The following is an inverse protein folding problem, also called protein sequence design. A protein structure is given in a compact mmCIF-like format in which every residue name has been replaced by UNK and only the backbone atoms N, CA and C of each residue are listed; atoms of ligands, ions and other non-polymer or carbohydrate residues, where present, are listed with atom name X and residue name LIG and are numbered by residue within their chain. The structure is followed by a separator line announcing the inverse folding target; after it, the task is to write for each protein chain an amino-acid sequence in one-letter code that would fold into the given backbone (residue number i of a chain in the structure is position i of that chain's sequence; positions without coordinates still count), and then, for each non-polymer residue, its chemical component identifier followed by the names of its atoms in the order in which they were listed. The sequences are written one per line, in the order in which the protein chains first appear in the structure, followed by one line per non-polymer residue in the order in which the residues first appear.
data_IF_198391255343
#
_entry.id   IF_198391255343
#
_cell.length_a   1.000
_cell.length_b   1.000
_cell.length_c   1.000
_cell.angle_alpha   90.00
_cell.angle_beta   90.00
_cell.angle_gamma   90.00
#
_symmetry.space_group_name_H-M   'P 1'
#
loop_
_entity.id
_entity.type
_entity.pdbx_description
1 polymer ?
#
# COMPACT_ATOMS: atom_id res chain seq x y z
N UNK A 1 16.59 -3.69 13.59
CA UNK A 1 15.09 -3.56 13.42
C UNK A 1 15.08 -2.14 13.30
N UNK A 2 14.42 -2.07 11.65
CA UNK A 2 14.43 -0.61 11.29
C UNK A 2 13.10 -0.36 11.68
N UNK A 3 12.49 0.50 12.44
CA UNK A 3 10.81 1.54 12.79
C UNK A 3 10.78 2.15 12.03
N UNK A 4 11.67 2.84 11.16
CA UNK A 4 11.38 3.77 10.02
C UNK A 4 11.14 3.37 8.35
N UNK A 5 11.58 1.92 8.71
CA UNK A 5 11.24 1.35 6.95
C UNK A 5 9.86 1.05 7.21
N UNK A 6 9.32 1.75 5.87
CA UNK A 6 8.19 1.81 5.56
C UNK A 6 7.93 -0.05 4.87
N UNK A 7 8.72 -0.32 4.39
CA UNK A 7 8.28 -1.45 3.75
C UNK A 7 8.84 -2.91 4.48
N UNK A 8 8.89 -3.01 6.43
CA UNK A 8 9.10 -3.80 6.66
C UNK A 8 7.95 -4.53 6.82
N UNK A 9 6.17 -4.01 6.96
CA UNK A 9 5.55 -4.81 6.72
C UNK A 9 5.34 -5.45 4.98
N UNK A 10 4.64 -6.77 4.93
CA UNK A 10 4.29 -7.38 4.02
C UNK A 10 3.65 -6.44 3.00
N UNK A 11 2.84 -5.57 3.12
CA UNK A 11 2.09 -4.54 2.13
C UNK A 11 1.87 -3.45 2.39
N UNK A 12 2.20 -2.58 1.64
CA UNK A 12 2.65 -0.78 1.72
C UNK A 12 1.97 -0.03 0.72
N UNK A 13 1.10 0.77 1.20
CA UNK A 13 0.16 1.57 0.27
C UNK A 13 1.04 2.56 0.50
N UNK A 14 1.12 3.42 -0.55
CA UNK A 14 1.61 4.53 -0.69
C UNK A 14 0.24 5.72 -1.43
N UNK A 15 -0.08 6.94 -0.17
CA UNK A 15 -1.25 7.57 -0.59
C UNK A 15 -0.82 9.41 -0.05
N UNK A 16 -1.73 9.72 0.34
CA UNK A 16 -1.72 11.37 0.43
C UNK A 16 -3.19 11.35 1.31
N UNK A 17 -3.23 12.25 2.28
CA UNK A 17 -4.79 12.87 3.33
C UNK A 17 -5.62 13.46 2.04
N UNK A 18 -6.84 12.96 2.21
CA UNK A 18 -8.03 13.69 1.05
C UNK A 18 -7.78 12.98 -0.20
N UNK A 19 -7.07 11.98 -0.31
CA UNK A 19 -7.40 11.16 -1.58
C UNK A 19 -8.11 9.64 -1.19
N UNK A 20 -9.66 10.19 -1.97
CA UNK A 20 -10.80 8.91 -1.47
C UNK A 20 -10.45 7.80 -2.84
N UNK A 21 -9.42 7.81 -2.89
CA UNK A 21 -9.02 6.23 -3.73
C UNK A 21 -7.66 5.77 -3.17
N UNK A 22 -7.14 6.47 -1.94
CA UNK A 22 -6.40 5.89 -1.76
C UNK A 22 -6.68 5.12 0.21
N UNK A 23 -8.09 5.82 0.66
CA UNK A 23 -9.12 5.14 1.07
C UNK A 23 -9.38 4.36 1.30
N UNK A 24 -10.33 4.13 -0.09
CA UNK A 24 -11.01 2.80 -0.61
C UNK A 24 -9.80 1.85 -0.53
N UNK A 25 -8.43 2.09 -1.16
CA UNK A 25 -7.02 1.05 -1.26
C UNK A 25 -7.08 0.72 0.09
N UNK A 26 -6.80 1.49 1.00
CA UNK A 26 -6.76 0.86 2.77
C UNK A 26 -7.45 0.28 2.90
N UNK A 27 -8.50 0.19 2.33
CA UNK A 27 -10.10 -0.36 3.39
C UNK A 27 -9.68 -1.61 2.78
N UNK A 28 -9.64 -2.06 1.09
CA UNK A 28 -9.00 -3.24 0.73
C UNK A 28 -8.04 -3.96 1.16
N UNK A 29 -6.82 -3.18 1.30
CA UNK A 29 -5.98 -4.17 2.06
C UNK A 29 -6.11 -4.25 3.57
N UNK A 30 -6.73 -3.14 4.50
CA UNK A 30 -6.86 -3.79 5.09
C UNK A 30 -7.64 -5.12 5.83
N UNK A 31 -9.03 -5.27 4.70
CA UNK A 31 -9.86 -6.43 4.85
C UNK A 31 -8.40 -7.40 4.45
N UNK A 32 -8.11 -7.65 3.59
CA UNK A 32 -7.28 -9.10 3.11
C UNK A 32 -6.43 -9.27 4.09
N UNK A 33 -5.51 -8.40 4.29
CA UNK A 33 -4.61 -8.41 5.60
C UNK A 33 -5.07 -8.81 6.79
N UNK A 34 -6.51 -8.41 7.06
CA UNK A 34 -7.24 -9.00 8.49
C UNK A 34 -7.24 -10.67 8.04
N UNK A 35 -7.62 -11.28 6.75
CA UNK A 35 -8.17 -12.28 6.58
C UNK A 35 -6.71 -13.40 6.06
N UNK A 36 -5.84 -12.79 6.02
CA UNK A 36 -4.64 -13.30 5.46
C UNK A 36 -3.65 -13.59 6.96
N UNK A 37 -3.60 -12.46 7.21
CA UNK A 37 -2.77 -12.95 8.69
C UNK A 37 -1.59 -11.94 8.52
N UNK A 38 -1.28 -11.35 7.72
CA UNK A 38 -0.21 -10.88 6.87
C UNK A 38 -0.77 -8.98 7.11
N UNK A 39 0.42 -8.38 7.69
CA UNK A 39 0.35 -6.98 8.40
C UNK A 39 0.75 -6.32 7.11
N UNK A 40 0.16 -4.60 7.09
CA UNK A 40 0.28 -4.06 6.55
C UNK A 40 0.60 -2.30 6.67
N UNK A 41 1.05 -1.44 5.81
CA UNK A 41 1.04 0.12 6.71
C UNK A 41 0.60 1.01 5.37
N UNK A 42 0.03 2.73 5.47
CA UNK A 42 -0.05 3.11 4.59
C UNK A 42 0.97 4.33 5.13
N UNK A 43 1.38 5.04 4.09
CA UNK A 43 2.69 5.90 4.14
C UNK A 43 2.37 7.08 3.61
N UNK A 44 2.10 7.99 3.92
CA UNK A 44 1.46 9.55 3.64
C UNK A 44 3.21 10.01 2.73
N UNK A 45 3.09 9.89 1.21
CA UNK A 45 3.57 10.69 0.47
C UNK A 45 3.61 12.25 0.58
N UNK A 46 2.98 12.95 0.58
CA UNK A 46 2.57 13.68 0.86
C UNK A 46 3.54 14.88 1.12
N UNK A 47 4.34 14.88 2.29
CA UNK A 47 5.79 15.26 2.86
C UNK A 47 7.11 14.62 2.27
N UNK A 48 7.22 14.10 1.28
CA UNK A 48 8.66 13.45 0.65
C UNK A 48 8.15 14.27 -0.66
N UNK A 49 9.00 15.02 -0.97
CA UNK A 49 9.08 15.48 -2.51
C UNK A 49 9.66 14.33 -3.12
N UNK A 50 10.57 13.70 -3.15
CA UNK A 50 10.99 12.42 -4.30
C UNK A 50 10.23 11.68 -4.72
N UNK A 51 9.34 11.27 -3.12
CA UNK A 51 8.23 10.26 -3.37
C UNK A 51 7.11 10.58 -4.00
N UNK A 52 6.71 11.82 -4.15
CA UNK A 52 5.63 12.76 -4.57
C UNK A 52 6.08 12.94 -6.07
N UNK A 53 7.14 13.23 -6.65
CA UNK A 53 7.28 13.45 -7.65
C UNK A 53 7.27 11.75 -8.54
N UNK A 54 8.21 10.86 -8.05
CA UNK A 54 7.75 9.32 -8.34
C UNK A 54 6.49 8.65 -8.63
N UNK A 55 5.88 9.21 -7.41
CA UNK A 55 4.11 8.23 -7.56
C UNK A 55 3.06 9.11 -7.23
N UNK A 56 3.23 10.43 -7.31
CA UNK A 56 1.75 11.61 -6.97
C UNK A 56 1.10 11.44 -7.92
N UNK A 57 1.13 10.77 -9.02
CA UNK A 57 -0.02 10.25 -9.83
C UNK A 57 -0.44 9.30 -10.11
N UNK A 58 0.14 8.27 -9.32
CA UNK A 58 -0.38 6.72 -9.50
C UNK A 58 -0.91 6.34 -8.10
N UNK A 59 -0.67 7.17 -7.32
CA UNK A 59 -1.48 6.72 -6.25
C UNK A 59 -3.05 6.30 -5.83
N UNK A 60 -3.16 5.52 -5.52
CA UNK A 60 -2.69 5.02 -4.32
C UNK A 60 -1.64 3.87 -5.13
N UNK A 61 -0.76 3.63 -4.24
CA UNK A 61 0.65 2.31 -5.49
C UNK A 61 0.17 1.49 -3.73
N UNK A 62 0.33 0.67 -4.06
CA UNK A 62 0.12 -0.79 -3.50
C UNK A 62 1.66 -1.99 -3.39
N UNK A 63 2.18 -2.04 -2.26
CA UNK A 63 3.71 -2.69 -2.72
C UNK A 63 3.18 -3.89 -1.28
N UNK A 64 3.60 -5.29 -2.34
CA UNK A 64 3.69 -6.48 -1.85
C UNK A 64 5.02 -7.03 -1.74
N UNK A 65 5.60 -7.17 -0.65
CA UNK A 65 7.55 -8.08 -0.25
C UNK A 65 7.94 -7.00 -1.08
N UNK A 66 7.80 -5.62 -1.06
CA UNK A 66 9.11 -4.66 -1.38
C UNK A 66 8.80 -4.51 -3.22
N UNK A 67 7.90 -5.56 -3.81
CA UNK A 67 7.47 -5.42 -5.20
C UNK A 67 6.04 -4.43 -5.45
N UNK A 68 6.25 -3.52 -6.67
CA UNK A 68 5.21 -2.56 -6.85
C UNK A 68 4.18 -4.11 -6.93
N UNK A 69 2.73 -4.10 -6.62
CA UNK A 69 1.80 -4.43 -7.00
C UNK A 69 0.74 -4.26 -7.59
N UNK A 70 0.15 -3.07 -7.11
CA UNK A 70 -0.83 -2.12 -8.22
C UNK A 70 -0.99 -0.84 -7.86
N UNK A 71 -1.95 0.06 -8.63
CA UNK A 71 -1.84 1.30 -8.63
C UNK A 71 -2.88 1.88 -8.95
N UNK A 72 -3.61 3.22 -8.39
CA UNK A 72 -4.87 3.70 -8.15
C UNK A 72 -5.79 2.45 -7.86
N UNK A 73 -6.09 1.29 -7.90
CA UNK A 73 -6.72 0.42 -7.45
C UNK A 73 -6.02 -0.85 -7.19
N UNK A 74 -6.85 -1.28 -5.88
CA UNK A 74 -6.22 -2.69 -5.46
C UNK A 74 -7.37 -4.03 -5.51
N UNK A 75 -6.85 -4.41 -6.18
CA UNK A 75 -7.51 -6.32 -6.50
C UNK A 75 -8.18 -6.74 -5.53
N UNK A 76 -8.96 -7.31 -4.43
CA UNK A 76 -9.01 -8.08 -3.26
C UNK A 76 -8.32 -9.55 -3.75
N UNK A 77 -8.62 -9.69 -5.05
CA UNK A 77 -8.53 -11.42 -5.08
C UNK A 77 -6.72 -11.31 -5.86
N UNK A 78 -6.70 -10.92 -6.39
CA UNK A 78 -5.08 -10.69 -7.01
C UNK A 78 -4.29 -10.51 -5.58
N UNK A 79 -4.56 -9.39 -4.88
CA UNK A 79 -3.87 -9.04 -3.06
C UNK A 79 -3.50 -10.35 -2.57
N UNK A 80 -5.15 -11.22 -2.51
CA UNK A 80 -4.64 -12.71 -1.53
C UNK A 80 -4.23 -13.74 -1.88
N UNK A 81 -3.97 -13.90 -3.25
CA UNK A 81 -3.23 -14.54 -3.66
C UNK A 81 -1.48 -14.32 -3.74
N UNK A 82 -1.27 -12.92 -3.99
CA UNK A 82 0.04 -12.57 -3.52
C UNK A 82 0.79 -13.12 -1.95
N UNK A 83 -0.55 -12.79 -1.41
CA UNK A 83 -0.17 -12.93 0.57
C UNK A 83 0.21 -14.73 0.57
N UNK A 84 -0.75 -15.38 -0.12
CA UNK A 84 -1.33 -16.78 0.47
C UNK A 84 -0.09 -17.92 -0.54
N UNK A 85 0.49 -17.38 -1.19
CA UNK A 85 1.87 -18.13 -2.08
C UNK A 85 2.47 -18.41 -1.22
#
# INVERSE_FOLDING_TARGET
MSDGDPHAARVVVYGKPGCHLCEVAEQVVAEVCAATGAQWRGVDISTDPALMREYGEQIPVTFVDGARHDFWRVDADRLRLALTR
#
